data_IF_222507354295
#
_entry.id   IF_222507354295
#
_cell.length_a   1.000
_cell.length_b   1.000
_cell.length_c   1.000
_cell.angle_alpha   90.00
_cell.angle_beta   90.00
_cell.angle_gamma   90.00
#
_symmetry.space_group_name_H-M   'P 1'
#
loop_
_entity.id
_entity.type
_entity.pdbx_description
1 polymer ?
#
# COMPACT_ATOMS: atom_id res chain seq x y z
N UNK A 1 5.40 -21.77 32.86
CA UNK A 1 6.68 -22.45 32.98
C UNK A 1 7.61 -21.41 32.46
N UNK A 2 7.36 -20.77 31.71
CA UNK A 2 9.13 -19.81 31.71
C UNK A 2 8.99 -18.10 31.68
N UNK A 3 8.41 -17.97 32.84
CA UNK A 3 8.32 -16.36 33.08
C UNK A 3 9.68 -16.24 33.64
N UNK A 4 9.74 -14.64 33.48
CA UNK A 4 11.32 -14.27 33.66
C UNK A 4 12.45 -15.14 33.15
N UNK A 5 12.27 -16.29 32.22
CA UNK A 5 13.37 -16.85 31.80
C UNK A 5 13.43 -16.61 30.37
N UNK A 6 14.84 -17.01 29.71
CA UNK A 6 15.26 -17.14 28.33
C UNK A 6 14.26 -17.88 27.96
N UNK A 7 13.96 -18.04 26.50
CA UNK A 7 12.98 -19.10 25.57
C UNK A 7 13.46 -18.95 24.35
N UNK A 8 13.32 -20.01 23.71
CA UNK A 8 13.82 -20.38 22.22
C UNK A 8 12.24 -20.73 21.41
N UNK A 9 12.76 -20.65 20.09
CA UNK A 9 11.31 -20.68 19.32
C UNK A 9 10.78 -22.32 19.64
N UNK A 10 11.57 -23.40 20.28
CA UNK A 10 10.73 -24.64 20.07
C UNK A 10 10.24 -24.79 21.48
N UNK A 11 10.32 -23.43 22.45
CA UNK A 11 9.82 -23.72 23.72
C UNK A 11 8.24 -23.04 23.14
N UNK A 12 8.30 -22.00 22.22
CA UNK A 12 7.20 -21.00 21.81
C UNK A 12 6.46 -22.60 21.14
N UNK A 13 6.89 -23.28 19.85
CA UNK A 13 6.24 -24.83 19.43
C UNK A 13 5.57 -25.66 20.30
N UNK A 14 6.08 -26.04 21.60
CA UNK A 14 5.40 -27.05 22.54
C UNK A 14 4.48 -26.16 22.93
N UNK A 15 4.33 -25.08 24.03
CA UNK A 15 3.44 -24.71 24.03
C UNK A 15 2.24 -24.13 23.06
N UNK A 16 2.16 -23.90 21.46
CA UNK A 16 1.21 -24.45 20.80
C UNK A 16 1.19 -25.77 20.90
N UNK A 17 1.72 -27.27 20.68
CA UNK A 17 1.27 -27.91 20.64
C UNK A 17 0.29 -28.47 21.89
N UNK A 18 0.92 -28.19 22.80
CA UNK A 18 0.21 -28.42 24.36
C UNK A 18 -1.60 -27.75 24.45
N UNK A 19 -1.37 -26.48 23.98
CA UNK A 19 -2.18 -25.75 23.71
C UNK A 19 -3.44 -26.37 22.62
N UNK A 20 -3.04 -26.80 21.05
CA UNK A 20 -3.78 -27.06 20.21
C UNK A 20 -3.78 -28.79 20.17
N UNK A 21 -3.19 -29.26 20.59
CA UNK A 21 -2.89 -30.81 20.47
C UNK A 21 -2.65 -31.11 19.34
N UNK A 22 -2.11 -30.74 18.43
CA UNK A 22 -1.14 -30.82 17.15
C UNK A 22 0.46 -30.70 16.95
N UNK A 23 0.88 -31.47 16.45
CA UNK A 23 2.50 -31.33 15.83
C UNK A 23 2.28 -30.10 14.73
N UNK A 24 2.76 -28.83 15.27
CA UNK A 24 3.73 -28.06 14.80
C UNK A 24 5.04 -27.73 13.91
N UNK A 25 5.84 -28.89 14.58
CA UNK A 25 6.84 -29.18 13.70
C UNK A 25 6.86 -28.83 12.26
N UNK A 26 6.13 -28.99 11.57
CA UNK A 26 5.76 -28.37 9.62
C UNK A 26 5.80 -27.04 9.90
N UNK A 27 4.63 -26.68 10.77
CA UNK A 27 4.76 -25.37 10.87
C UNK A 27 5.61 -24.36 11.27
N UNK A 28 6.63 -24.42 12.23
CA UNK A 28 7.65 -24.19 12.49
C UNK A 28 8.80 -24.05 11.83
N UNK A 29 8.89 -25.52 11.31
CA UNK A 29 10.45 -25.21 10.14
C UNK A 29 9.46 -24.62 9.15
N UNK A 30 8.59 -24.11 8.12
CA UNK A 30 7.92 -23.71 7.51
C UNK A 30 8.15 -21.80 7.78
N UNK A 31 7.65 -21.61 8.72
CA UNK A 31 7.73 -20.27 9.03
C UNK A 31 8.98 -19.56 9.38
N UNK A 32 9.41 -20.25 10.86
CA UNK A 32 10.06 -19.90 11.38
C UNK A 32 11.99 -20.12 11.65
N UNK A 33 11.88 -21.45 10.96
CA UNK A 33 13.36 -21.80 10.81
C UNK A 33 14.02 -22.16 9.24
N UNK A 34 13.34 -21.55 8.63
CA UNK A 34 13.43 -21.49 6.92
C UNK A 34 13.65 -19.85 6.36
N UNK A 35 14.64 -19.85 5.72
CA UNK A 35 14.42 -18.69 5.13
C UNK A 35 13.30 -18.23 3.86
N UNK A 36 13.09 -17.10 3.54
CA UNK A 36 11.96 -16.51 2.20
C UNK A 36 10.26 -17.28 2.55
N UNK A 37 9.64 -16.76 1.34
CA UNK A 37 7.97 -17.18 1.81
C UNK A 37 7.50 -17.40 0.47
N UNK A 38 6.19 -17.64 0.60
CA UNK A 38 5.69 -18.34 -0.51
C UNK A 38 5.91 -17.46 -1.72
N UNK A 39 5.56 -17.64 -2.93
CA UNK A 39 5.71 -16.46 -4.58
C UNK A 39 4.40 -17.64 -5.07
N UNK A 40 3.48 -17.28 -5.44
CA UNK A 40 2.03 -18.40 -5.87
C UNK A 40 1.70 -17.38 -7.48
N UNK A 41 2.40 -18.28 -8.19
CA UNK A 41 1.58 -17.69 -9.62
C UNK A 41 -0.19 -18.92 -9.47
N UNK A 42 -1.13 -17.94 -9.58
CA UNK A 42 -2.04 -18.59 -10.08
C UNK A 42 -3.13 -17.99 -11.38
N UNK A 43 -3.18 -18.96 -11.88
CA UNK A 43 -4.44 -19.01 -12.79
C UNK A 43 -5.92 -18.93 -12.82
N UNK A 44 -6.45 -18.66 -13.14
CA UNK A 44 -8.08 -18.68 -13.21
C UNK A 44 -8.19 -19.24 -14.58
N UNK A 45 -9.55 -19.97 -14.35
CA UNK A 45 -9.98 -20.26 -15.58
C UNK A 45 -11.53 -20.81 -15.43
N UNK A 46 -12.57 -21.06 -16.26
CA UNK A 46 -13.59 -21.37 -16.04
C UNK A 46 -14.62 -21.94 -17.59
N UNK A 47 -15.36 -22.79 -17.30
CA UNK A 47 -16.27 -22.68 -18.22
C UNK A 47 -17.69 -23.14 -18.03
N UNK A 48 -18.92 -23.59 -18.35
CA UNK A 48 -19.91 -23.59 -18.23
C UNK A 48 -19.95 -24.65 -17.04
N UNK A 49 -19.01 -25.30 -16.68
CA UNK A 49 -19.95 -26.47 -15.65
C UNK A 49 -18.94 -26.54 -14.56
N UNK A 50 -17.81 -26.04 -14.75
CA UNK A 50 -16.34 -25.93 -13.23
C UNK A 50 -15.81 -24.66 -13.63
N UNK A 51 -15.48 -24.00 -12.45
CA UNK A 51 -13.91 -23.22 -11.78
C UNK A 51 -12.90 -23.87 -12.06
N UNK A 52 -11.49 -23.14 -12.70
CA UNK A 52 -10.39 -24.22 -12.36
C UNK A 52 -9.31 -23.13 -11.74
N UNK A 53 -8.83 -23.81 -10.92
CA UNK A 53 -7.60 -22.72 -9.99
C UNK A 53 -6.33 -23.23 -10.20
N UNK A 54 -5.20 -23.01 -11.26
CA UNK A 54 -4.05 -23.38 -10.99
C UNK A 54 -2.73 -22.34 -9.95
N UNK A 55 -2.33 -23.51 -8.65
CA UNK A 55 -1.47 -22.91 -8.26
C UNK A 55 0.29 -23.51 -8.53
N UNK A 56 1.05 -22.15 -8.98
CA UNK A 56 2.20 -22.59 -8.62
C UNK A 56 2.68 -21.62 -7.96
N UNK A 57 4.00 -22.39 -7.12
CA UNK A 57 4.89 -21.83 -6.27
C UNK A 57 5.65 -21.95 -6.76
N UNK A 58 6.63 -20.19 -7.04
CA UNK A 58 7.62 -20.21 -7.54
C UNK A 58 8.62 -18.87 -6.95
N UNK A 59 8.85 -19.27 -5.44
CA UNK A 59 9.66 -18.81 -4.66
C UNK A 59 11.16 -19.57 -5.29
N UNK A 60 11.98 -18.52 -5.23
CA UNK A 60 13.73 -18.43 -5.37
C UNK A 60 13.83 -19.28 -3.24
N UNK A 61 14.51 -20.19 -3.35
CA UNK A 61 14.88 -20.64 -1.81
C UNK A 61 16.20 -21.34 -2.14
N UNK A 62 17.20 -21.23 -1.12
CA UNK A 62 18.56 -22.24 -1.40
C UNK A 62 18.04 -23.57 -1.20
N UNK A 63 16.69 -23.77 -0.24
CA UNK A 63 16.57 -25.11 0.51
C UNK A 63 15.29 -25.89 -0.83
N UNK A 64 15.27 -25.44 -1.75
CA UNK A 64 13.61 -25.65 -2.72
C UNK A 64 12.36 -26.01 -1.92
N UNK A 65 12.59 -25.13 -0.93
CA UNK A 65 11.02 -25.58 0.14
C UNK A 65 9.62 -25.23 -0.60
N UNK A 66 9.31 -26.13 -0.55
CA UNK A 66 7.85 -26.23 -0.90
C UNK A 66 6.76 -25.97 0.43
N UNK A 67 6.21 -24.90 0.37
CA UNK A 67 5.15 -25.04 1.35
C UNK A 67 4.01 -25.31 1.49
N UNK A 68 3.37 -25.85 2.54
CA UNK A 68 2.02 -26.55 2.79
C UNK A 68 1.58 -24.83 3.25
N UNK A 69 0.07 -25.06 2.24
CA UNK A 69 -0.86 -23.66 2.55
C UNK A 69 -2.24 -23.99 2.81
N UNK A 70 -2.91 -24.26 3.46
CA UNK A 70 -4.11 -24.15 3.80
C UNK A 70 -4.97 -22.94 3.51
N UNK A 71 -5.65 -23.12 2.28
CA UNK A 71 -6.06 -22.00 1.49
C UNK A 71 -7.56 -21.95 1.33
N UNK A 72 -8.46 -20.67 1.46
CA UNK A 72 -9.51 -20.50 0.78
C UNK A 72 -9.70 -20.38 -0.25
N UNK A 73 -10.44 -20.38 -1.68
CA UNK A 73 -11.23 -20.25 -2.92
C UNK A 73 -12.57 -19.54 -2.53
N UNK A 74 -12.46 -18.57 -2.92
CA UNK A 74 -14.10 -17.57 -2.94
C UNK A 74 -14.42 -17.78 -4.48
N UNK A 75 -15.60 -18.49 -4.81
CA UNK A 75 -16.13 -17.75 -6.69
C UNK A 75 -17.64 -17.12 -6.17
N UNK A 76 -17.74 -15.56 -6.80
CA UNK A 76 -18.36 -15.04 -6.63
C UNK A 76 -19.62 -14.77 -7.81
N UNK A 77 -20.89 -15.49 -7.85
CA UNK A 77 -21.44 -15.00 -8.64
C UNK A 77 -23.11 -14.02 -8.17
N UNK A 78 -22.93 -13.01 -8.64
CA UNK A 78 -24.09 -12.44 -8.12
C UNK A 78 -24.69 -11.74 -7.48
N UNK A 79 -23.59 -11.65 -6.31
CA UNK A 79 -23.74 -11.71 -4.63
C UNK A 79 -23.87 -12.95 -3.79
N UNK A 80 -23.50 -14.01 -4.65
CA UNK A 80 -23.40 -15.67 -4.10
C UNK A 80 -22.12 -16.00 -3.71
N UNK A 81 -21.65 -16.01 -2.98
CA UNK A 81 -20.50 -16.74 -2.08
C UNK A 81 -20.02 -17.94 -2.16
N UNK A 82 -19.04 -18.62 -3.39
CA UNK A 82 -19.19 -20.48 -2.61
C UNK A 82 -17.96 -19.73 -2.40
N UNK A 83 -17.67 -20.84 -1.04
CA UNK A 83 -16.04 -20.51 -0.26
C UNK A 83 -15.55 -22.25 -0.40
N UNK A 84 -14.48 -22.75 -0.90
CA UNK A 84 -13.70 -23.70 -0.80
C UNK A 84 -12.63 -23.92 -0.38
N UNK A 85 -12.73 -24.64 1.00
CA UNK A 85 -11.18 -24.74 1.52
C UNK A 85 -10.17 -26.01 0.19
N UNK A 86 -9.13 -25.41 0.63
CA UNK A 86 -8.02 -26.35 -0.12
C UNK A 86 -6.96 -26.25 0.11
N UNK A 87 -6.17 -27.35 0.34
CA UNK A 87 -4.67 -27.34 0.96
C UNK A 87 -3.56 -27.82 0.05
N UNK A 88 -2.39 -26.35 -0.50
CA UNK A 88 -1.88 -26.54 -1.44
C UNK A 88 -0.31 -26.96 -1.19
N UNK A 89 -0.15 -28.22 -1.30
CA UNK A 89 0.75 -28.93 -0.76
C UNK A 89 2.20 -29.12 -1.86
N UNK A 90 1.88 -29.09 -3.28
CA UNK A 90 3.05 -29.51 -3.97
C UNK A 90 3.19 -27.91 -5.06
N UNK A 91 4.40 -28.18 -5.65
CA UNK A 91 4.90 -27.07 -6.41
C UNK A 91 4.49 -26.54 -7.44
N UNK A 92 3.08 -27.44 -8.17
CA UNK A 92 2.27 -27.16 -8.76
C UNK A 92 0.91 -27.94 -8.68
N UNK A 93 -0.22 -27.36 -8.35
CA UNK A 93 -1.22 -28.39 -8.11
C UNK A 93 -2.67 -27.23 -8.61
N UNK A 94 -3.37 -28.02 -9.09
CA UNK A 94 -4.79 -28.00 -9.90
C UNK A 94 -5.77 -28.27 -8.94
N UNK A 95 -6.70 -27.42 -9.46
CA UNK A 95 -8.20 -27.48 -8.33
C UNK A 95 -9.07 -27.38 -9.09
N UNK A 96 -10.46 -27.97 -9.40
CA UNK A 96 -11.37 -28.04 -9.95
C UNK A 96 -12.93 -27.76 -8.96
N UNK A 97 -13.72 -27.37 -9.05
CA UNK A 97 -14.77 -26.81 -8.55
C UNK A 97 -15.98 -26.72 -9.58
N UNK A 98 -17.29 -27.16 -9.08
CA UNK A 98 -18.63 -26.90 -9.54
C UNK A 98 -18.82 -25.44 -9.80
N UNK A 99 -18.80 -25.22 -10.82
CA UNK A 99 -19.68 -24.15 -11.54
C UNK A 99 -21.32 -23.54 -11.25
N UNK A 100 -21.49 -22.24 -11.07
CA UNK A 100 -22.87 -22.08 -10.73
C UNK A 100 -23.36 -21.02 -12.22
N UNK A 101 -22.72 -21.16 -12.94
CA UNK A 101 -22.03 -19.89 -14.56
C UNK A 101 -20.67 -18.90 -14.62
N UNK A 102 -21.11 -18.33 -15.02
CA UNK A 102 -19.78 -17.22 -15.07
C UNK A 102 -19.65 -16.49 -13.74
N UNK A 103 -18.55 -16.61 -13.72
CA UNK A 103 -18.24 -15.91 -12.02
C UNK A 103 -17.41 -14.89 -12.13
N UNK A 104 -18.29 -13.73 -11.67
CA UNK A 104 -17.51 -12.57 -11.61
C UNK A 104 -16.49 -11.97 -10.52
N UNK A 105 -16.06 -12.85 -10.11
CA UNK A 105 -14.46 -13.04 -9.37
C UNK A 105 -13.95 -14.48 -8.74
N UNK A 106 -12.96 -14.75 -9.04
CA UNK A 106 -12.27 -16.00 -8.25
C UNK A 106 -11.39 -15.48 -7.74
N UNK A 107 -11.09 -16.01 -5.93
CA UNK A 107 -10.45 -15.25 -5.26
C UNK A 107 -9.62 -15.97 -4.74
N UNK A 108 -8.00 -16.62 -4.18
CA UNK A 108 -7.48 -17.45 -3.34
C UNK A 108 -7.18 -16.55 -2.37
N UNK A 109 -7.03 -16.91 -0.81
CA UNK A 109 -6.93 -16.25 -0.25
C UNK A 109 -7.75 -15.35 0.82
N UNK A 110 -9.19 -15.07 0.18
CA UNK A 110 -9.71 -13.45 0.15
C UNK A 110 -9.25 -12.85 1.60
N UNK A 111 -8.78 -12.96 2.67
CA UNK A 111 -8.77 -13.08 3.64
C UNK A 111 -7.63 -12.05 4.20
N UNK A 112 -6.85 -12.81 2.55
CA UNK A 112 -5.33 -12.52 2.98
C UNK A 112 -4.44 -12.85 4.16
N UNK A 113 -5.06 -13.75 4.89
CA UNK A 113 -4.46 -14.27 5.87
C UNK A 113 -2.96 -15.05 5.90
N UNK A 114 -2.77 -15.51 4.43
CA UNK A 114 -1.29 -15.79 4.42
C UNK A 114 -0.37 -14.97 4.26
N UNK A 115 0.97 -15.37 4.41
CA UNK A 115 1.71 -14.27 4.16
C UNK A 115 2.26 -15.19 2.67
N UNK A 116 1.96 -14.47 1.75
CA UNK A 116 2.77 -14.96 0.73
C UNK A 116 2.53 -13.47 -0.25
N UNK A 117 3.28 -13.71 -1.61
CA UNK A 117 3.44 -12.70 -2.51
C UNK A 117 2.42 -13.54 -4.05
N UNK A 118 1.46 -13.29 -4.27
CA UNK A 118 0.47 -13.74 -5.91
C UNK A 118 0.74 -12.50 -6.88
N UNK A 119 0.59 -13.41 -7.65
CA UNK A 119 0.50 -13.17 -9.32
C UNK A 119 -0.45 -14.09 -9.99
N UNK A 120 -1.21 -13.01 -10.40
CA UNK A 120 -2.64 -13.39 -10.83
C UNK A 120 -3.47 -13.39 -12.27
N UNK A 121 -4.18 -13.65 -12.93
CA UNK A 121 -4.18 -12.94 -14.01
C UNK A 121 -5.86 -12.80 -14.08
N UNK A 122 -5.82 -12.12 -13.36
CA UNK A 122 -7.56 -11.33 -13.20
C UNK A 122 -7.30 -10.03 -14.31
N UNK A 123 -9.00 -10.29 -14.59
CA UNK A 123 -9.22 -9.28 -15.68
C UNK A 123 -9.56 -7.88 -14.79
N UNK A 124 -9.53 -6.51 -15.38
CA UNK A 124 -9.76 -5.10 -15.04
C UNK A 124 -10.93 -5.27 -14.27
N UNK A 125 -12.22 -6.08 -14.54
CA UNK A 125 -13.43 -6.46 -14.13
C UNK A 125 -13.07 -7.30 -13.19
N UNK A 126 -12.42 -7.96 -12.91
CA UNK A 126 -12.28 -8.93 -11.50
C UNK A 126 -12.11 -8.51 -10.58
N UNK A 127 -10.74 -7.18 -10.58
CA UNK A 127 -10.37 -6.59 -9.87
C UNK A 127 -11.21 -5.24 -9.41
N UNK A 128 -12.16 -4.58 -10.72
CA UNK A 128 -13.02 -3.61 -10.10
C UNK A 128 -13.94 -3.96 -8.85
N UNK A 129 -14.04 -5.29 -8.95
CA UNK A 129 -15.28 -6.13 -8.19
C UNK A 129 -14.53 -6.42 -6.97
N UNK A 130 -13.36 -7.04 -7.03
CA UNK A 130 -12.97 -7.55 -5.83
C UNK A 130 -12.65 -5.98 -5.13
N UNK A 131 -12.31 -5.28 -5.47
CA UNK A 131 -12.06 -3.73 -4.71
C UNK A 131 -13.71 -3.17 -4.22
N UNK A 132 -14.59 -3.63 -4.85
CA UNK A 132 -16.06 -2.93 -4.40
C UNK A 132 -16.79 -3.92 -3.31
N UNK A 133 -16.48 -5.55 -3.54
CA UNK A 133 -16.84 -6.34 -3.04
C UNK A 133 -16.15 -7.25 -1.70
N UNK A 134 -14.99 -6.65 -1.74
CA UNK A 134 -13.95 -6.93 -0.46
C UNK A 134 -13.68 -5.96 0.49
N UNK A 135 -13.63 -6.39 1.65
CA UNK A 135 -13.60 -5.52 2.78
C UNK A 135 -12.28 -5.74 3.35
N UNK A 136 -11.18 -6.54 2.87
CA UNK A 136 -9.67 -6.35 3.77
C UNK A 136 -8.96 -5.55 2.91
N UNK A 137 -8.46 -4.67 3.96
CA UNK A 137 -6.96 -3.81 2.89
C UNK A 137 -6.41 -4.25 2.36
N UNK A 138 -5.63 -5.27 2.23
CA UNK A 138 -4.90 -6.09 1.63
C UNK A 138 -5.55 -6.48 0.49
N UNK A 139 -6.43 -7.02 -0.01
CA UNK A 139 -7.41 -7.23 -1.68
C UNK A 139 -7.84 -5.56 -1.99
N UNK A 140 -8.21 -4.37 -1.57
CA UNK A 140 -8.42 -3.76 -1.88
C UNK A 140 -7.34 -2.57 -2.22
N UNK A 141 -6.16 -2.92 -1.36
CA UNK A 141 -5.15 -2.55 -2.46
C UNK A 141 -4.19 -3.32 -3.58
N UNK A 142 -4.24 -4.39 -3.72
CA UNK A 142 -4.08 -5.44 -5.06
C UNK A 142 -4.63 -4.84 -6.11
N UNK A 143 -5.70 -4.42 -5.71
CA UNK A 143 -6.64 -4.29 -6.89
C UNK A 143 -6.26 -3.02 -7.00
N UNK A 144 -5.69 -2.00 -6.64
CA UNK A 144 -5.25 -1.08 -7.03
C UNK A 144 -4.17 -0.69 -7.50
N UNK A 145 -2.89 -1.47 -7.00
CA UNK A 145 -1.85 -1.80 -7.70
C UNK A 145 -2.07 -2.78 -8.87
N UNK A 146 -2.65 -3.13 -9.21
CA UNK A 146 -3.06 -3.92 -10.35
C UNK A 146 -3.59 -3.36 -11.72
N UNK A 147 -4.21 -2.57 -11.07
CA UNK A 147 -5.24 -1.48 -12.42
C UNK A 147 -4.19 0.18 -12.74
N UNK A 148 -3.46 0.14 -11.76
CA UNK A 148 -2.30 1.31 -11.99
C UNK A 148 -1.47 1.96 -13.06
N UNK A 149 -1.69 0.60 -13.94
CA UNK A 149 -1.27 0.94 -15.50
C UNK A 149 -2.60 0.91 -16.82
N UNK A 150 -3.57 0.52 -15.67
CA UNK A 150 -4.70 0.60 -16.63
C UNK A 150 -5.30 1.92 -16.71
N UNK A 151 -5.67 2.78 -15.83
CA UNK A 151 -6.17 4.56 -15.30
C UNK A 151 -5.98 5.11 -16.56
N UNK A 152 -5.59 4.86 -17.38
CA UNK A 152 -5.02 5.94 -18.52
C UNK A 152 -5.69 5.05 -19.87
N UNK A 153 -6.12 4.26 -19.80
CA UNK A 153 -6.72 2.98 -21.63
C UNK A 153 -7.78 2.44 -20.78
N UNK A 154 -8.78 2.38 -19.16
CA UNK A 154 -9.93 1.50 -18.87
C UNK A 154 -10.45 2.91 -18.23
N UNK A 155 -11.98 3.01 -18.65
CA UNK A 155 -12.86 3.73 -18.17
C UNK A 155 -13.34 3.32 -16.38
N UNK A 156 -13.11 2.24 -16.33
CA UNK A 156 -13.24 1.42 -15.02
C UNK A 156 -12.44 1.70 -14.51
N UNK A 157 -10.80 1.53 -14.45
CA UNK A 157 -10.47 1.42 -13.93
C UNK A 157 -9.83 2.46 -13.13
N UNK A 158 -10.19 3.83 -14.19
CA UNK A 158 -10.50 5.28 -13.63
C UNK A 158 -11.18 5.66 -12.62
N UNK A 159 -12.28 4.94 -13.18
CA UNK A 159 -13.90 4.84 -12.11
C UNK A 159 -13.09 5.01 -10.16
N UNK A 160 -12.54 3.57 -10.91
CA UNK A 160 -12.19 2.57 -8.91
C UNK A 160 -11.01 3.56 -8.53
N UNK A 161 -10.13 4.13 -9.17
CA UNK A 161 -9.35 5.32 -8.81
C UNK A 161 -9.83 6.37 -8.26
N UNK A 162 -10.97 6.93 -8.80
CA UNK A 162 -11.73 8.32 -8.02
C UNK A 162 -12.75 7.79 -6.97
N UNK A 163 -12.82 6.38 -6.95
CA UNK A 163 -13.19 5.90 -5.67
C UNK A 163 -12.12 6.14 -4.60
N UNK A 164 -11.08 5.30 -4.90
CA UNK A 164 -10.26 4.82 -3.96
C UNK A 164 -9.59 6.08 -3.62
N UNK A 165 -9.85 7.49 -4.14
CA UNK A 165 -9.52 8.68 -3.71
C UNK A 165 -9.91 9.35 -2.50
N UNK A 166 -11.43 8.07 -2.33
CA UNK A 166 -12.62 8.77 -1.34
C UNK A 166 -12.73 7.71 -0.52
N UNK A 167 -12.02 6.41 -0.65
CA UNK A 167 -12.25 5.49 0.59
C UNK A 167 -12.15 5.83 1.63
N UNK A 168 -13.22 5.88 2.55
CA UNK A 168 -13.19 5.66 4.19
C UNK A 168 -11.89 5.80 5.15
N UNK A 169 -11.15 4.70 4.41
CA UNK A 169 -9.94 4.34 5.06
C UNK A 169 -8.22 4.82 4.41
N UNK A 170 -8.48 6.22 5.12
CA UNK A 170 -6.74 6.62 4.62
C UNK A 170 -5.94 6.52 3.93
N UNK A 171 -5.36 4.59 4.38
CA UNK A 171 -4.23 4.11 3.41
C UNK A 171 -4.76 3.94 1.96
N UNK A 172 -5.88 3.21 1.85
CA UNK A 172 -6.49 3.61 0.51
C UNK A 172 -6.39 4.46 -0.44
N UNK A 173 -6.50 5.77 -0.13
CA UNK A 173 -6.77 6.95 -0.74
C UNK A 173 -4.81 6.99 -0.78
N UNK A 174 -4.23 7.11 0.18
CA UNK A 174 -2.53 6.82 0.03
C UNK A 174 -2.34 6.05 -0.70
N UNK A 175 -2.79 4.57 -1.09
CA UNK A 175 -2.26 3.52 -2.00
C UNK A 175 -2.42 4.51 -3.36
N UNK A 176 -3.85 4.84 -3.81
CA UNK A 176 -4.38 5.42 -4.70
C UNK A 176 -3.47 6.15 -5.24
N UNK A 177 -3.87 7.27 -4.04
CA UNK A 177 -2.46 8.63 -4.59
C UNK A 177 -1.09 8.55 -5.51
N UNK A 178 -0.41 7.63 -4.27
CA UNK A 178 0.93 7.17 -4.95
C UNK A 178 0.92 6.32 -6.04
N UNK A 179 0.21 5.95 -6.46
CA UNK A 179 0.33 5.02 -7.99
C UNK A 179 -0.50 6.08 -9.11
N UNK A 180 -0.88 7.58 -8.97
CA UNK A 180 -1.18 8.09 -9.39
C UNK A 180 0.06 8.86 -10.14
N UNK A 181 0.41 9.30 -11.74
CA UNK A 181 1.37 9.47 -12.29
C UNK A 181 1.38 10.74 -12.29
N UNK A 182 2.51 11.57 -12.98
CA UNK A 182 2.68 12.91 -13.12
C UNK A 182 2.51 13.39 -14.68
N UNK A 183 2.05 12.48 -15.50
CA UNK A 183 1.98 12.69 -16.96
C UNK A 183 0.25 13.93 -16.96
N UNK A 184 0.25 14.05 -18.36
CA UNK A 184 -0.82 15.19 -18.80
C UNK A 184 -1.99 14.21 -18.56
N UNK A 185 -2.32 12.90 -18.75
CA UNK A 185 -3.59 12.46 -19.32
C UNK A 185 -3.41 12.31 -17.07
N UNK A 186 -3.02 11.59 -16.57
CA UNK A 186 -2.99 11.65 -15.06
C UNK A 186 -3.74 12.67 -14.18
N UNK A 187 -2.84 13.88 -14.62
CA UNK A 187 -3.02 15.37 -14.44
C UNK A 187 -4.88 15.82 -14.75
N UNK A 188 -4.97 15.42 -15.92
CA UNK A 188 -6.15 15.93 -16.48
C UNK A 188 -7.39 15.03 -15.92
N UNK A 189 -7.07 13.66 -15.53
CA UNK A 189 -8.24 12.87 -14.40
C UNK A 189 -8.23 13.36 -13.06
N UNK A 190 -7.00 13.63 -12.21
CA UNK A 190 -6.96 13.38 -10.97
C UNK A 190 -6.58 14.59 -10.41
N UNK A 191 -6.14 15.68 -10.71
CA UNK A 191 -5.65 16.90 -10.38
C UNK A 191 -6.51 17.45 -9.62
N UNK A 192 -7.90 17.56 -9.73
CA UNK A 192 -8.84 18.09 -8.87
C UNK A 192 -9.40 17.70 -7.60
N UNK A 193 -9.27 16.35 -7.57
CA UNK A 193 -9.17 15.38 -6.06
C UNK A 193 -8.19 15.63 -5.85
N UNK A 194 -6.71 15.71 -5.99
CA UNK A 194 -5.60 15.70 -5.49
C UNK A 194 -5.27 17.17 -4.58
N UNK A 195 -5.65 17.61 -5.47
CA UNK A 195 -5.86 19.59 -5.15
C UNK A 195 -7.01 20.02 -3.86
N UNK A 196 -7.90 18.90 -3.46
CA UNK A 196 -8.82 18.94 -2.28
C UNK A 196 -8.34 17.91 -1.54
N UNK A 197 -7.69 16.56 -1.72
CA UNK A 197 -7.02 16.44 -0.54
C UNK A 197 -5.92 17.00 0.19
N UNK A 198 -4.96 17.44 -0.76
CA UNK A 198 -3.85 18.83 -0.38
C UNK A 198 -4.36 19.46 0.65
N UNK A 199 -5.93 19.87 0.27
CA UNK A 199 -6.01 21.13 1.05
C UNK A 199 -6.90 20.47 2.02
N UNK A 200 -7.88 19.79 2.48
CA UNK A 200 -8.58 19.08 3.25
C UNK A 200 -8.62 18.03 3.83
N UNK A 201 -7.97 17.28 3.22
CA UNK A 201 -7.37 15.69 3.99
C UNK A 201 -7.97 15.11 5.23
N UNK A 202 -8.80 14.70 6.10
CA UNK A 202 -8.81 14.20 7.35
C UNK A 202 -7.89 13.75 7.99
N UNK A 203 -6.98 13.16 7.03
CA UNK A 203 -5.66 11.91 7.74
C UNK A 203 -4.23 12.93 6.79
N UNK A 204 -3.19 13.61 7.42
CA UNK A 204 -2.44 14.32 7.66
C UNK A 204 -0.88 13.70 6.71
N UNK A 205 -1.43 12.13 6.42
CA UNK A 205 -0.67 11.44 5.53
C UNK A 205 -0.88 11.60 4.69
N UNK A 206 -2.08 11.78 4.24
CA UNK A 206 -2.69 11.97 2.57
C UNK A 206 -2.31 13.02 2.07
N UNK A 207 -2.34 14.41 3.13
CA UNK A 207 -2.49 15.73 2.66
C UNK A 207 -1.01 15.89 2.62
N UNK A 208 -0.12 15.27 3.11
CA UNK A 208 1.16 15.53 2.66
C UNK A 208 1.55 14.86 1.67
N UNK A 209 1.19 13.54 1.06
CA UNK A 209 1.68 13.09 -0.12
C UNK A 209 0.68 13.75 -1.36
N UNK A 210 -0.28 14.38 -0.71
CA UNK A 210 -0.61 15.27 -1.98
C UNK A 210 -0.50 16.41 -2.15
N UNK A 211 0.11 17.28 -1.36
CA UNK A 211 1.55 18.56 -1.27
C UNK A 211 2.38 17.69 -1.83
N UNK A 212 2.95 16.67 -1.77
CA UNK A 212 4.20 16.35 -2.30
C UNK A 212 4.03 16.32 -3.77
N UNK A 213 2.82 15.47 -3.98
CA UNK A 213 2.25 15.47 -5.24
C UNK A 213 2.44 16.60 -6.47
N UNK A 214 1.98 17.67 -5.62
CA UNK A 214 1.64 19.18 -6.43
C UNK A 214 3.09 19.94 -6.34
N UNK A 215 4.14 20.07 -5.49
CA UNK A 215 5.21 20.09 -5.03
C UNK A 215 5.85 20.30 -6.64
N UNK A 216 5.67 18.32 -6.93
CA UNK A 216 6.40 17.76 -8.06
C UNK A 216 6.38 18.85 -9.40
N UNK A 217 5.03 18.97 -9.62
CA UNK A 217 4.60 20.30 -10.94
C UNK A 217 5.42 21.62 -10.91
N UNK A 218 6.06 21.85 -10.23
CA UNK A 218 6.31 22.86 -10.16
C UNK A 218 5.52 24.30 -10.18
N UNK A 219 4.28 23.92 -10.24
CA UNK A 219 3.30 25.32 -11.21
C UNK A 219 3.49 26.12 -9.82
N UNK A 220 3.10 27.53 -10.02
CA UNK A 220 3.33 28.82 -9.37
C UNK A 220 2.19 29.01 -8.66
N UNK A 221 0.65 28.54 -9.57
CA UNK A 221 -0.30 28.62 -9.00
C UNK A 221 -0.69 27.71 -8.13
N UNK A 222 0.29 27.27 -7.19
CA UNK A 222 0.20 26.29 -6.12
C UNK A 222 0.66 27.20 -4.50
N UNK A 223 1.49 28.60 -5.56
CA UNK A 223 2.25 29.01 -4.10
C UNK A 223 1.46 29.59 -2.69
N UNK A 224 0.25 30.13 -3.24
CA UNK A 224 -0.70 30.74 -1.90
C UNK A 224 -1.26 29.25 -1.13
N UNK A 225 -1.42 28.36 -1.94
CA UNK A 225 -1.54 26.71 -0.67
C UNK A 225 -1.02 26.18 -0.26
N UNK A 226 0.69 26.34 -0.43
CA UNK A 226 1.74 26.50 0.08
C UNK A 226 2.04 26.57 1.39
N UNK A 227 1.77 28.34 0.86
CA UNK A 227 1.97 29.42 2.40
C UNK A 227 1.09 29.10 3.29
N UNK A 228 -0.29 28.80 2.75
CA UNK A 228 -1.28 28.65 3.58
C UNK A 228 -0.58 27.14 4.70
N UNK A 229 -0.40 26.17 4.37
CA UNK A 229 -0.15 25.04 4.80
C UNK A 229 1.28 25.47 5.92
N UNK A 230 2.46 26.47 5.69
CA UNK A 230 3.19 26.70 6.73
C UNK A 230 2.51 26.90 7.88
N UNK A 231 1.64 26.91 8.33
CA UNK A 231 0.61 27.12 9.39
C UNK A 231 -0.65 26.17 9.55
N UNK A 232 0.11 25.02 9.46
CA UNK A 232 -0.86 23.37 9.14
C UNK A 232 -0.34 22.99 10.46
N UNK A 233 -0.95 22.29 11.75
CA UNK A 233 -0.90 21.49 12.25
C UNK A 233 -0.04 20.22 12.56
N UNK A 234 0.45 19.95 11.25
CA UNK A 234 1.34 18.62 11.52
C UNK A 234 2.54 19.41 10.59
N UNK A 235 4.04 19.33 11.51
CA UNK A 235 5.08 19.96 11.32
C UNK A 235 5.54 18.84 9.83
N UNK A 236 4.61 17.80 8.99
CA UNK A 236 5.23 16.97 8.07
C UNK A 236 4.48 17.46 6.79
N UNK A 237 3.03 18.13 7.25
CA UNK A 237 2.53 19.19 5.84
C UNK A 237 3.36 20.79 5.48
N UNK A 238 4.01 20.92 6.73
CA UNK A 238 4.52 22.42 7.06
C UNK A 238 5.86 22.19 6.64
N UNK A 239 6.54 20.97 6.70
CA UNK A 239 8.05 20.56 6.01
C UNK A 239 7.97 20.24 4.82
N UNK A 240 6.48 19.92 4.28
CA UNK A 240 6.71 19.77 2.41
C UNK A 240 6.29 20.84 1.56
N UNK A 241 5.24 22.02 2.45
CA UNK A 241 5.23 23.10 1.50
C UNK A 241 6.40 24.17 1.80
N UNK A 242 7.12 24.23 3.18
CA UNK A 242 8.51 24.92 2.52
C UNK A 242 9.66 24.47 1.62
N UNK A 243 9.40 23.13 1.77
CA UNK A 243 10.33 22.26 0.83
C UNK A 243 9.72 22.84 -1.09
N UNK A 244 8.59 23.04 -0.92
CA UNK A 244 7.74 23.05 -2.09
C UNK A 244 7.79 24.87 -2.30
N UNK A 245 7.55 25.35 -1.39
CA UNK A 245 8.05 27.35 -1.92
C UNK A 245 9.61 26.91 -2.24
N UNK A 246 10.39 26.76 -1.49
CA UNK A 246 11.86 26.93 -2.07
C UNK A 246 11.84 26.59 -3.38
N UNK A 247 11.78 25.91 -4.16
CA UNK A 247 11.35 25.19 -5.26
C UNK A 247 11.11 26.53 -6.28
N UNK A 248 9.74 27.18 -6.04
CA UNK A 248 9.07 28.17 -6.42
C UNK A 248 9.46 29.71 -6.11
N UNK A 249 9.99 30.22 -5.02
CA UNK A 249 9.94 31.35 -4.19
C UNK A 249 10.89 31.51 -2.85
N UNK A 250 12.25 31.59 -3.52
CA UNK A 250 13.71 31.16 -2.58
C UNK A 250 13.29 32.03 -1.48
N UNK A 251 12.99 33.49 -1.60
CA UNK A 251 13.13 34.98 -1.05
C UNK A 251 12.23 34.58 0.34
N UNK A 252 10.85 33.87 -0.31
CA UNK A 252 10.10 33.57 0.86
C UNK A 252 10.25 32.14 1.66
N UNK A 253 10.75 31.17 1.15
CA UNK A 253 11.31 30.38 1.62
C UNK A 253 12.19 30.47 2.88
N UNK A 254 13.24 31.29 2.44
CA UNK A 254 14.14 31.60 3.34
C UNK A 254 13.46 32.21 4.78
N UNK A 255 12.66 33.76 4.35
CA UNK A 255 12.00 34.03 5.90
C UNK A 255 11.11 33.39 6.37
N UNK A 256 10.37 32.56 5.44
CA UNK A 256 9.58 31.46 6.60
C UNK A 256 9.97 30.40 7.01
N UNK A 257 11.74 29.96 6.69
CA UNK A 257 12.57 29.26 7.58
C UNK A 257 12.94 29.60 8.63
N UNK A 258 13.46 31.18 9.00
CA UNK A 258 14.01 31.76 9.64
C UNK A 258 12.53 31.93 10.78
N UNK A 259 11.33 31.72 10.59
CA UNK A 259 10.16 32.05 11.88
C UNK A 259 10.08 30.78 12.39
N UNK A 260 10.34 29.42 11.24
CA UNK A 260 9.85 27.90 11.12
C UNK A 260 11.13 27.44 12.97
N UNK A 261 12.21 27.93 12.37
CA UNK A 261 13.08 27.63 13.23
C UNK A 261 12.75 27.66 14.44
N UNK A 262 11.87 28.53 15.32
CA UNK A 262 11.52 28.88 16.70
C UNK A 262 10.10 27.53 16.88
N UNK A 263 10.08 26.38 16.13
CA UNK A 263 9.28 25.35 16.53
C UNK A 263 10.06 24.82 17.29
N UNK A 264 9.41 23.31 18.16
CA UNK A 264 9.90 22.67 18.52
C UNK A 264 10.59 21.37 17.86
N UNK A 265 9.66 21.40 17.06
CA UNK A 265 10.16 19.98 16.01
C UNK A 265 11.40 19.78 15.15
N UNK A 266 12.09 18.95 15.44
CA UNK A 266 13.44 18.78 15.32
C UNK A 266 13.63 18.51 13.42
N UNK A 267 12.34 17.76 13.31
CA UNK A 267 12.63 17.29 11.84
C UNK A 267 12.41 18.20 10.92
N UNK A 268 11.66 19.04 11.54
CA UNK A 268 11.07 20.97 10.53
C UNK A 268 12.62 21.65 10.47
N UNK A 269 13.46 21.65 11.76
CA UNK A 269 14.11 22.23 11.59
C UNK A 269 15.35 21.97 11.01
N UNK A 270 15.45 20.42 10.64
CA UNK A 270 16.51 19.94 9.55
C UNK A 270 16.11 20.39 8.32
N UNK A 271 14.58 20.88 7.68
CA UNK A 271 14.33 21.29 6.37
C UNK A 271 14.66 22.58 6.89
N UNK A 272 14.09 23.52 7.55
CA UNK A 272 14.95 24.51 7.98
C UNK A 272 16.00 25.05 7.37
N UNK A 273 17.57 24.38 8.07
CA UNK A 273 18.12 24.38 7.99
C UNK A 273 18.72 24.04 6.58
N UNK A 274 18.24 23.19 6.05
CA UNK A 274 18.42 22.78 4.62
C UNK A 274 17.74 23.88 3.53
N UNK A 275 17.08 24.61 3.63
CA UNK A 275 16.11 25.87 3.21
C UNK A 275 17.57 27.13 2.87
N UNK A 276 18.06 27.31 4.44
CA UNK A 276 18.83 28.32 4.33
C UNK A 276 20.02 28.20 4.03
N UNK A 277 20.66 26.53 4.00
CA UNK A 277 22.10 26.38 3.61
C UNK A 277 22.08 26.31 1.99
N UNK A 278 20.87 26.40 0.96
CA UNK A 278 20.74 26.55 -0.78
C UNK A 278 21.67 27.48 -0.81
N UNK A 279 21.06 28.56 0.10
CA UNK A 279 21.87 30.08 -0.21
C UNK A 279 22.76 31.16 0.99
N UNK A 280 23.66 30.39 1.23
CA UNK A 280 24.44 30.65 2.48
C UNK A 280 24.34 32.21 2.47
N UNK A 281 24.03 32.88 3.08
CA UNK A 281 24.69 34.08 3.23
C UNK A 281 25.30 33.96 4.96
N UNK A 282 26.63 34.83 4.90
CA UNK A 282 27.09 34.89 6.24
C UNK A 282 26.63 35.59 7.40
N UNK A 283 25.97 36.54 6.88
CA UNK A 283 24.50 37.35 8.08
C UNK A 283 23.79 36.24 8.90
N UNK A 284 23.65 34.72 7.78
CA UNK A 284 23.09 33.83 8.76
C UNK A 284 23.90 32.76 9.50
N UNK A 285 25.55 33.13 9.98
CA UNK A 285 25.84 32.04 10.62
C UNK A 285 26.01 32.10 12.20
N UNK A 286 25.20 33.09 12.88
CA UNK A 286 24.11 33.03 13.82
C UNK A 286 23.38 31.89 14.33
N UNK A 287 22.45 31.84 13.09
CA UNK A 287 21.62 30.72 13.34
C UNK A 287 22.11 29.06 12.96
N UNK A 288 23.36 28.75 12.28
CA UNK A 288 24.04 27.60 12.30
C UNK A 288 24.99 27.29 13.51
N UNK A 289 25.09 28.35 14.46
CA UNK A 289 26.24 27.91 15.91
C UNK A 289 25.35 27.90 17.21
N UNK A 290 24.28 28.13 17.05
CA UNK A 290 23.24 27.91 17.98
C UNK A 290 23.11 26.16 18.22
N UNK A 291 23.99 26.05 19.10
CA UNK A 291 23.97 24.08 19.77
C UNK A 291 22.20 23.37 19.71
#
# INVERSE_FOLDING_TARGET
ANQFKSVEIHNLRLAFEEVTGRDMNRFFNQWMLNSGHPVLKINYTHDADSVYVDITQKQSNDKGLTYQLPLKVNVHYGGIVMTYPILLKNKKQHFAFKSLGTPDLIDVDPERIVLCEKKENKTVDEYVYQYQHNHHYNAKREAIEALKDSIRVSDKATALYHQALQDPFFGLRKDALNNIGHDSISKSLFLNAIERMANSDSSNRVKQDALSYLAKLKDEKYLPMFTRMLSDSSYKCVSTALTAINKLDTALSQSSAILLLKEPDNELKGVCYTVLSERYDSSLNHLFQSK
#
